data_IF_727077011316
#
_entry.id   IF_727077011316
#
_cell.length_a   1.000
_cell.length_b   1.000
_cell.length_c   1.000
_cell.angle_alpha   90.00
_cell.angle_beta   90.00
_cell.angle_gamma   90.00
#
_symmetry.space_group_name_H-M   'P 1'
#
loop_
_entity.id
_entity.type
_entity.pdbx_description
1 polymer ?
#
# COMPACT_ATOMS: atom_id res chain seq x y z
N UNK A 1 -44.55 -18.98 24.75
CA UNK A 1 -43.76 -18.99 23.39
C UNK A 1 -42.51 -18.98 23.44
N UNK A 2 -41.86 -19.76 22.75
CA UNK A 2 -40.51 -19.63 22.28
C UNK A 2 -40.10 -18.24 21.63
N UNK A 3 -39.57 -17.18 21.97
CA UNK A 3 -39.25 -15.70 21.27
C UNK A 3 -37.99 -16.45 20.67
N UNK A 4 -38.27 -16.95 19.04
CA UNK A 4 -37.84 -17.30 17.58
C UNK A 4 -36.38 -15.94 17.63
N UNK A 5 -35.18 -16.56 18.36
CA UNK A 5 -34.03 -15.63 18.23
C UNK A 5 -33.95 -15.09 16.64
N UNK A 6 -33.37 -14.08 16.90
CA UNK A 6 -33.16 -13.48 15.45
C UNK A 6 -31.85 -13.54 14.99
N UNK A 7 -31.37 -14.05 13.94
CA UNK A 7 -30.04 -14.44 13.44
C UNK A 7 -29.04 -13.30 13.07
N UNK A 8 -27.99 -13.36 13.80
CA UNK A 8 -27.27 -11.55 13.54
C UNK A 8 -25.83 -12.32 12.99
N UNK A 9 -24.83 -11.39 12.44
CA UNK A 9 -23.66 -11.36 12.21
C UNK A 9 -22.72 -10.49 13.18
N UNK A 10 -21.48 -11.32 13.49
CA UNK A 10 -20.68 -10.13 14.00
C UNK A 10 -19.25 -9.78 13.29
N UNK A 11 -19.20 -8.35 13.40
CA UNK A 11 -17.72 -7.84 12.68
C UNK A 11 -17.18 -7.63 13.27
N UNK A 12 -15.81 -7.69 13.44
CA UNK A 12 -14.51 -7.41 14.41
C UNK A 12 -13.68 -6.91 13.62
N UNK A 13 -12.71 -5.66 14.16
CA UNK A 13 -11.99 -5.38 13.35
C UNK A 13 -11.02 -4.55 14.44
N UNK A 14 -9.57 -5.06 14.18
CA UNK A 14 -8.66 -4.21 15.02
C UNK A 14 -8.03 -3.09 14.17
N UNK A 15 -7.64 -2.16 14.58
CA UNK A 15 -6.50 -1.16 13.80
C UNK A 15 -4.93 -1.59 14.13
N UNK A 16 -3.85 -1.20 13.05
CA UNK A 16 -2.33 -1.49 13.89
C UNK A 16 -1.82 -1.17 15.14
N UNK A 17 -2.65 0.65 15.67
CA UNK A 17 -2.17 0.82 16.68
C UNK A 17 -2.98 -0.09 17.84
N UNK A 18 -1.60 -0.73 18.36
CA UNK A 18 -2.22 -1.32 19.70
C UNK A 18 -2.43 -0.69 21.21
N UNK A 19 -2.23 0.41 20.91
CA UNK A 19 -2.15 0.87 22.33
C UNK A 19 -3.16 1.37 23.21
N UNK A 20 -4.70 1.33 22.17
CA UNK A 20 -6.24 2.07 22.99
C UNK A 20 -7.05 0.91 22.47
N UNK A 21 -7.07 -0.07 21.80
CA UNK A 21 -8.06 -0.84 21.30
C UNK A 21 -8.35 -1.86 22.11
N UNK A 22 -9.46 -2.41 22.58
CA UNK A 22 -10.00 -3.31 23.35
C UNK A 22 -9.94 -4.90 22.07
N UNK A 23 -8.86 -5.93 22.16
CA UNK A 23 -8.85 -7.17 21.72
C UNK A 23 -9.85 -7.79 21.12
N UNK A 24 -9.64 -8.30 19.82
CA UNK A 24 -10.59 -8.80 18.99
C UNK A 24 -11.59 -9.90 19.67
N UNK A 25 -11.11 -10.28 20.74
CA UNK A 25 -11.70 -11.43 21.77
C UNK A 25 -12.83 -10.80 22.85
N UNK A 26 -12.45 -9.30 22.99
CA UNK A 26 -12.90 -8.39 24.16
C UNK A 26 -14.03 -7.93 23.25
N UNK A 27 -14.23 -7.72 21.72
CA UNK A 27 -15.15 -7.27 21.27
C UNK A 27 -15.53 -8.26 21.03
N UNK A 28 -15.81 -9.37 20.54
CA UNK A 28 -16.29 -10.53 20.03
C UNK A 28 -17.45 -10.90 21.90
N UNK A 29 -16.96 -10.39 22.87
CA UNK A 29 -17.64 -10.99 24.12
C UNK A 29 -18.98 -10.12 24.30
N UNK A 30 -18.51 -8.92 23.68
CA UNK A 30 -19.35 -7.76 24.01
C UNK A 30 -20.39 -7.79 23.24
N UNK A 31 -20.24 -7.75 21.75
CA UNK A 31 -21.00 -8.31 21.08
C UNK A 31 -21.81 -9.46 21.40
N UNK A 32 -21.05 -10.69 21.45
CA UNK A 32 -22.56 -12.31 22.66
C UNK A 32 -22.99 -11.57 23.32
N UNK A 33 -22.54 -10.95 24.21
CA UNK A 33 -23.23 -10.51 25.87
C UNK A 33 -24.63 -9.62 24.88
N UNK A 34 -24.59 -8.22 24.07
CA UNK A 34 -24.97 -7.70 23.76
C UNK A 34 -26.44 -8.49 22.56
N UNK A 35 -25.98 -9.71 22.34
CA UNK A 35 -26.62 -10.69 21.05
C UNK A 35 -27.89 -11.20 22.00
N UNK A 36 -27.16 -11.65 23.23
CA UNK A 36 -27.85 -12.92 24.39
C UNK A 36 -29.07 -11.58 24.80
N UNK A 37 -28.73 -10.66 25.25
CA UNK A 37 -29.55 -9.66 26.04
C UNK A 37 -30.44 -8.99 25.15
N UNK A 38 -30.47 -8.86 23.88
CA UNK A 38 -31.39 -8.68 22.92
C UNK A 38 -31.41 -9.30 22.04
N UNK A 39 -31.62 -11.07 22.41
CA UNK A 39 -32.58 -12.25 21.62
C UNK A 39 -32.09 -12.10 19.98
N UNK A 40 -30.68 -12.02 19.78
CA UNK A 40 -30.11 -12.41 18.44
C UNK A 40 -29.24 -13.31 19.44
N UNK A 41 -29.22 -14.75 17.62
CA UNK A 41 -28.27 -15.41 18.01
C UNK A 41 -26.92 -15.67 16.80
N UNK A 42 -25.54 -15.88 17.34
CA UNK A 42 -24.39 -15.53 15.93
C UNK A 42 -24.17 -16.74 15.86
N UNK A 43 -24.04 -17.53 14.56
CA UNK A 43 -24.12 -19.12 15.09
C UNK A 43 -22.45 -18.53 14.59
N UNK A 44 -21.26 -19.43 14.18
CA UNK A 44 -19.77 -19.09 14.51
C UNK A 44 -19.39 -19.45 12.91
N UNK A 45 -20.40 -19.57 11.74
CA UNK A 45 -20.01 -18.78 10.28
C UNK A 45 -20.21 -17.48 9.98
N UNK A 46 -20.84 -17.00 10.90
CA UNK A 46 -21.23 -15.54 10.70
C UNK A 46 -20.59 -14.41 11.76
N UNK A 47 -19.37 -15.07 11.90
CA UNK A 47 -18.12 -14.17 13.13
C UNK A 47 -17.05 -13.99 11.65
N UNK A 48 -16.96 -12.65 11.46
CA UNK A 48 -16.28 -11.93 10.67
C UNK A 48 -14.90 -11.25 11.41
N UNK A 49 -13.81 -11.29 11.39
CA UNK A 49 -12.82 -10.94 11.69
C UNK A 49 -11.82 -10.40 11.34
N UNK A 50 -11.27 -9.26 10.95
CA UNK A 50 -10.57 -7.95 9.89
C UNK A 50 -9.22 -7.94 11.04
N UNK A 51 -7.96 -9.12 10.34
CA UNK A 51 -6.89 -8.61 11.30
C UNK A 51 -5.81 -8.02 10.71
N UNK A 52 -5.34 -6.71 11.38
CA UNK A 52 -4.41 -5.87 11.06
C UNK A 52 -4.39 -4.98 9.74
N UNK A 53 -5.44 -5.19 8.89
CA UNK A 53 -6.03 -4.20 7.76
C UNK A 53 -5.72 -2.28 8.48
N UNK A 54 -5.09 -1.91 7.71
CA UNK A 54 -5.58 -0.62 7.95
C UNK A 54 -7.09 -0.27 7.09
N UNK A 55 -8.04 -0.13 8.05
CA UNK A 55 -9.45 0.23 7.17
C UNK A 55 -9.52 1.49 6.53
N UNK A 56 -8.26 2.16 5.76
CA UNK A 56 -8.88 3.51 4.76
C UNK A 56 -9.34 2.81 3.43
N UNK A 57 -9.15 1.48 3.48
CA UNK A 57 -10.10 1.16 1.87
C UNK A 57 -10.44 -0.22 2.04
N UNK A 58 -11.67 -0.40 2.03
CA UNK A 58 -12.25 -1.33 1.32
C UNK A 58 -11.90 -2.51 1.01
N UNK A 59 -11.43 -2.47 -0.57
CA UNK A 59 -10.66 -3.34 -1.17
C UNK A 59 -9.64 -4.10 -0.47
N UNK A 60 -9.18 -3.97 0.76
CA UNK A 60 -8.24 -4.36 1.98
C UNK A 60 -9.27 -5.17 2.80
N UNK A 61 -10.28 -5.33 2.74
CA UNK A 61 -11.22 -5.70 3.76
C UNK A 61 -11.93 -7.17 2.99
N UNK A 62 -11.16 -8.15 3.36
CA UNK A 62 -11.87 -9.51 2.19
C UNK A 62 -12.75 -10.11 3.50
N UNK A 63 -13.07 -10.43 4.67
CA UNK A 63 -14.47 -10.44 5.16
C UNK A 63 -15.33 -9.28 5.39
N UNK A 64 -14.53 -8.53 5.31
CA UNK A 64 -16.09 -7.43 5.17
C UNK A 64 -16.91 -7.64 4.48
N UNK A 65 -16.17 -7.70 2.73
CA UNK A 65 -16.60 -8.20 1.56
C UNK A 65 -17.44 -9.13 1.16
N UNK A 66 -16.83 -10.46 2.22
CA UNK A 66 -17.23 -11.27 2.27
C UNK A 66 -19.49 -11.20 3.15
N UNK A 67 -18.88 -11.10 4.40
CA UNK A 67 -19.92 -10.42 4.85
C UNK A 67 -21.09 -9.80 4.39
N UNK A 68 -21.02 -8.58 3.40
CA UNK A 68 -21.92 -7.73 2.97
C UNK A 68 -22.22 -8.69 1.70
N UNK A 69 -21.15 -9.63 1.08
CA UNK A 69 -21.83 -10.24 0.06
C UNK A 69 -22.96 -11.28 -0.12
N UNK A 70 -22.77 -12.16 1.52
CA UNK A 70 -23.59 -12.48 2.13
C UNK A 70 -25.21 -12.10 2.76
N UNK A 71 -25.07 -10.63 3.28
CA UNK A 71 -26.16 -9.60 3.20
C UNK A 71 -26.90 -9.14 2.33
N UNK A 72 -26.33 -9.27 0.94
CA UNK A 72 -27.18 -9.58 -0.49
C UNK A 72 -27.90 -10.64 -0.89
N UNK A 73 -27.93 -11.59 -0.15
CA UNK A 73 -28.64 -12.58 -0.50
C UNK A 73 -30.01 -12.51 -0.68
N UNK A 74 -30.74 -13.13 -1.34
CA UNK A 74 -32.27 -13.16 -0.82
C UNK A 74 -33.20 -14.50 -1.22
N UNK A 75 -33.27 -14.80 0.56
CA UNK A 75 -33.65 -13.93 2.13
C UNK A 75 -32.09 -13.89 1.94
N UNK A 76 -31.24 -12.93 3.35
CA UNK A 76 -30.47 -12.66 4.15
C UNK A 76 -30.36 -13.69 5.23
N UNK A 77 -29.09 -14.13 4.98
CA UNK A 77 -28.92 -15.46 6.12
C UNK A 77 -28.94 -14.82 7.42
N UNK A 78 -29.07 -13.51 7.62
CA UNK A 78 -29.03 -12.44 9.16
C UNK A 78 -29.75 -11.60 8.59
N UNK A 79 -30.09 -11.16 9.80
CA UNK A 79 -31.16 -9.70 9.86
C UNK A 79 -30.24 -8.28 10.61
N UNK A 80 -29.34 -8.61 11.31
CA UNK A 80 -28.55 -7.42 11.26
C UNK A 80 -27.08 -8.20 11.92
N UNK A 81 -26.39 -6.85 11.89
CA UNK A 81 -24.83 -6.96 12.18
C UNK A 81 -24.34 -6.18 12.86
N UNK A 82 -23.74 -7.16 13.70
CA UNK A 82 -23.55 -6.35 15.43
C UNK A 82 -21.98 -5.85 15.04
N UNK A 83 -21.90 -4.60 15.22
CA UNK A 83 -20.59 -4.11 15.57
C UNK A 83 -20.05 -4.00 16.83
N UNK A 84 -18.88 -3.51 17.75
CA UNK A 84 -18.79 -2.87 19.18
C UNK A 84 -18.79 -1.26 19.12
N UNK A 85 -18.31 -0.86 17.80
CA UNK A 85 -18.82 0.97 17.42
C UNK A 85 -19.05 1.05 16.48
N UNK A 86 -19.51 1.93 16.07
CA UNK A 86 -19.77 2.56 14.23
C UNK A 86 -18.71 2.13 13.48
N UNK A 87 -17.58 3.29 14.00
CA UNK A 87 -16.27 3.30 13.90
C UNK A 87 -15.82 1.56 13.46
N UNK A 88 -15.77 1.04 13.60
CA UNK A 88 -15.58 -0.47 13.15
C UNK A 88 -16.48 -0.89 12.31
N UNK A 89 -17.57 -0.36 11.93
CA UNK A 89 -18.33 -1.03 10.42
C UNK A 89 -17.39 0.06 9.24
N UNK A 90 -17.29 1.27 9.37
CA UNK A 90 -16.98 1.88 8.43
C UNK A 90 -16.13 3.12 8.87
N UNK A 91 -14.68 3.67 8.21
CA UNK A 91 -14.06 4.54 8.82
C UNK A 91 -14.30 6.02 7.75
N UNK A 92 -15.30 5.80 6.79
CA UNK A 92 -15.11 6.68 5.94
C UNK A 92 -16.75 6.71 5.97
N UNK A 93 -17.09 8.56 6.56
CA UNK A 93 -18.66 8.33 6.42
C UNK A 93 -19.64 7.86 5.29
N UNK A 94 -18.85 8.68 4.14
CA UNK A 94 -19.38 8.24 2.74
C UNK A 94 -19.98 6.48 2.53
N UNK A 95 -19.09 5.52 2.56
CA UNK A 95 -18.50 4.27 2.87
C UNK A 95 -20.24 3.86 3.69
N UNK A 96 -19.71 4.11 4.89
CA UNK A 96 -20.70 4.01 5.93
C UNK A 96 -22.42 4.21 5.48
N UNK A 97 -22.86 5.01 5.21
CA UNK A 97 -24.17 5.75 4.24
C UNK A 97 -24.40 4.79 3.28
N UNK A 98 -23.38 4.47 2.17
CA UNK A 98 -23.84 3.64 1.05
C UNK A 98 -23.88 2.19 1.29
N UNK A 99 -22.74 1.49 2.99
CA UNK A 99 -23.53 0.39 2.77
C UNK A 99 -24.69 -0.34 3.55
N UNK A 100 -25.02 0.94 4.87
CA UNK A 100 -26.15 1.06 5.59
C UNK A 100 -27.21 1.06 5.02
N UNK A 101 -27.52 1.73 3.93
CA UNK A 101 -28.64 1.71 3.24
C UNK A 101 -28.79 1.21 2.17
N UNK A 102 -27.89 0.41 1.38
CA UNK A 102 -28.04 -0.98 0.95
C UNK A 102 -28.13 -2.06 1.45
N UNK A 103 -27.37 -2.65 2.69
CA UNK A 103 -28.83 -3.00 3.75
C UNK A 103 -29.33 -3.30 4.35
N UNK A 104 -30.11 -2.03 4.38
CA UNK A 104 -31.05 -1.72 4.83
C UNK A 104 -32.54 -2.13 3.83
N UNK A 105 -31.88 -2.03 2.37
CA UNK A 105 -32.97 -2.66 1.22
C UNK A 105 -33.12 -4.18 0.90
N UNK A 106 -31.93 -5.06 1.93
CA UNK A 106 -32.26 -6.07 2.00
C UNK A 106 -32.60 -6.46 3.68
N UNK A 107 -33.29 -5.91 4.32
CA UNK A 107 -33.57 -6.26 5.70
C UNK A 107 -32.48 -6.28 6.52
N UNK A 108 -31.62 -5.64 6.31
CA UNK A 108 -30.51 -6.36 7.46
C UNK A 108 -30.03 -4.72 8.25
N UNK A 109 -29.81 -4.71 9.35
CA UNK A 109 -29.58 -3.97 9.97
C UNK A 109 -28.18 -3.59 10.59
N UNK A 110 -27.17 -2.53 10.99
CA UNK A 110 -25.80 -2.69 11.39
C UNK A 110 -26.26 -2.10 12.85
N UNK A 111 -25.98 -2.30 13.89
CA UNK A 111 -26.42 -2.37 14.86
C UNK A 111 -24.61 -2.18 15.77
N UNK A 112 -24.35 -0.99 16.61
CA UNK A 112 -23.39 -0.77 17.53
C UNK A 112 -23.74 -1.27 18.85
N UNK A 113 -23.42 -1.92 19.35
CA UNK A 113 -23.14 -2.56 20.91
C UNK A 113 -22.84 -1.76 22.25
N UNK A 114 -21.95 -0.91 21.83
CA UNK A 114 -21.49 0.16 22.78
C UNK A 114 -22.37 1.57 22.42
N UNK A 115 -22.60 1.75 21.66
CA UNK A 115 -23.40 3.18 20.89
C UNK A 115 -24.90 2.71 20.82
N UNK A 116 -25.63 2.49 21.90
CA UNK A 116 -27.05 1.98 21.77
C UNK A 116 -28.31 3.36 21.19
N UNK A 117 -28.70 3.20 20.35
CA UNK A 117 -29.50 4.04 19.92
C UNK A 117 -31.07 3.50 19.21
N UNK A 118 -32.18 4.09 20.16
CA UNK A 118 -33.62 3.32 19.56
C UNK A 118 -33.66 3.41 18.15
N UNK A 119 -33.80 2.17 17.60
CA UNK A 119 -34.36 2.64 16.04
C UNK A 119 -35.54 2.61 15.86
N UNK A 120 -36.67 3.16 17.08
CA UNK A 120 -37.85 3.79 16.96
C UNK A 120 -38.03 5.36 16.96
N UNK A 121 -36.69 6.12 17.48
CA UNK A 121 -36.71 7.17 17.03
C UNK A 121 -35.69 7.81 16.39
N UNK A 122 -36.84 8.89 15.49
CA UNK A 122 -36.00 9.54 14.62
C UNK A 122 -35.08 9.98 13.83
N UNK A 123 -34.82 10.93 15.47
CA UNK A 123 -33.60 11.71 15.30
C UNK A 123 -31.84 10.61 15.90
N UNK A 124 -32.60 9.08 15.98
CA UNK A 124 -31.26 7.96 16.50
C UNK A 124 -30.45 7.97 15.06
N UNK A 125 -31.02 8.42 13.77
CA UNK A 125 -30.18 8.75 12.33
C UNK A 125 -29.45 9.79 12.61
N UNK A 126 -29.88 10.81 13.46
CA UNK A 126 -28.93 12.03 13.20
C UNK A 126 -28.21 11.80 14.17
N UNK A 127 -27.87 11.22 14.96
CA UNK A 127 -26.85 11.23 16.42
C UNK A 127 -26.13 9.82 15.93
N UNK A 128 -26.41 9.24 15.22
CA UNK A 128 -25.54 8.19 14.55
C UNK A 128 -24.66 8.75 13.52
N UNK A 129 -25.10 9.80 12.99
CA UNK A 129 -24.08 10.21 11.70
C UNK A 129 -23.44 11.46 12.31
N UNK A 130 -23.56 12.04 13.54
CA UNK A 130 -23.22 12.89 14.48
C UNK A 130 -21.72 12.30 15.37
N UNK A 131 -21.96 11.23 15.59
CA UNK A 131 -21.00 10.17 16.41
C UNK A 131 -20.16 9.18 15.17
N UNK A 132 -20.29 9.18 13.98
CA UNK A 132 -19.74 8.90 13.04
C UNK A 132 -18.73 10.11 12.52
N UNK A 133 -18.85 11.22 12.40
CA UNK A 133 -18.85 12.05 12.13
C UNK A 133 -17.42 12.99 13.46
N UNK A 134 -18.02 12.78 14.29
CA UNK A 134 -17.10 12.99 15.62
C UNK A 134 -15.91 11.97 15.53
N UNK A 135 -16.02 10.80 15.28
CA UNK A 135 -14.79 9.85 14.81
C UNK A 135 -13.86 10.13 14.12
N UNK A 136 -14.22 10.68 12.84
CA UNK A 136 -13.55 10.98 11.42
C UNK A 136 -13.04 12.93 11.95
N UNK A 137 -13.68 13.60 12.56
CA UNK A 137 -13.68 14.59 12.97
C UNK A 137 -12.32 14.53 14.01
N UNK A 138 -11.95 13.79 14.84
CA UNK A 138 -10.81 13.29 15.76
C UNK A 138 -9.82 12.94 15.45
N UNK A 139 -9.56 12.13 14.42
CA UNK A 139 -9.00 11.33 13.57
C UNK A 139 -8.26 12.93 12.80
N UNK A 140 -8.77 13.50 11.93
CA UNK A 140 -8.43 14.73 11.59
C UNK A 140 -7.45 15.60 12.28
N UNK A 141 -8.16 15.91 13.34
CA UNK A 141 -7.93 16.83 14.38
C UNK A 141 -6.68 16.07 15.01
N UNK A 142 -6.92 15.06 15.82
CA UNK A 142 -5.16 14.32 16.07
C UNK A 142 -4.25 14.52 15.11
N UNK A 143 -4.29 14.04 13.46
CA UNK A 143 -3.26 14.73 12.82
C UNK A 143 -3.24 15.46 12.65
N UNK A 144 -3.56 16.74 12.57
CA UNK A 144 -3.03 18.10 12.53
C UNK A 144 -2.38 18.71 14.09
N UNK A 145 -2.46 18.01 15.24
CA UNK A 145 -2.13 18.42 16.23
C UNK A 145 -0.59 17.75 16.48
N UNK A 146 -0.39 16.46 16.01
CA UNK A 146 0.70 15.75 15.49
C UNK A 146 1.52 16.71 14.72
N UNK A 147 0.92 16.57 13.77
CA UNK A 147 1.86 18.00 12.75
C UNK A 147 2.47 18.70 13.03
N UNK A 148 0.98 19.75 13.66
CA UNK A 148 1.59 20.86 14.60
C UNK A 148 3.56 20.53 15.74
N UNK A 149 3.05 19.19 16.53
CA UNK A 149 4.01 19.00 17.63
C UNK A 149 4.71 18.46 17.25
N UNK A 150 5.20 17.93 16.32
CA UNK A 150 6.49 17.53 15.11
C UNK A 150 7.14 19.29 14.73
N UNK A 151 6.53 19.78 14.19
CA UNK A 151 7.11 21.11 13.48
C UNK A 151 7.07 21.89 14.72
N UNK A 152 7.01 22.07 15.72
CA UNK A 152 7.17 22.68 16.77
C UNK A 152 9.01 21.97 17.40
N UNK A 153 8.80 20.60 17.52
CA UNK A 153 9.97 19.84 17.53
C UNK A 153 11.07 20.25 16.74
N UNK A 154 11.07 20.54 15.83
CA UNK A 154 11.57 20.90 14.94
C UNK A 154 12.02 22.62 14.30
N UNK A 155 11.05 23.25 14.76
CA UNK A 155 11.75 24.71 15.42
C UNK A 155 12.51 24.82 16.49
N UNK A 156 12.57 23.77 17.68
CA UNK A 156 13.58 23.74 18.50
C UNK A 156 14.79 23.24 18.18
N UNK A 157 14.99 22.70 17.05
CA UNK A 157 16.31 21.90 16.78
C UNK A 157 16.14 20.59 17.13
N UNK A 158 15.12 19.93 17.57
CA UNK A 158 14.80 18.25 17.87
C UNK A 158 14.58 17.18 17.11
N UNK A 159 15.18 16.14 17.13
CA UNK A 159 14.79 14.71 16.37
C UNK A 159 13.40 14.78 15.91
N UNK A 160 12.85 14.13 15.12
CA UNK A 160 11.26 14.21 14.84
C UNK A 160 11.23 12.62 14.45
N UNK A 161 12.00 11.99 13.98
CA UNK A 161 11.99 10.47 13.18
C UNK A 161 13.48 10.16 13.57
N UNK A 162 13.20 8.84 13.49
CA UNK A 162 14.29 7.67 13.46
C UNK A 162 15.54 7.95 13.04
N UNK A 163 16.75 7.77 14.14
CA UNK A 163 17.75 8.64 13.97
C UNK A 163 18.65 8.32 12.55
N UNK A 164 18.86 9.45 11.93
CA UNK A 164 20.09 9.16 11.25
C UNK A 164 21.06 8.12 11.13
N UNK A 165 22.07 7.52 10.07
CA UNK A 165 23.08 6.81 10.36
C UNK A 165 24.01 7.54 11.12
N UNK A 166 25.01 7.15 11.98
CA UNK A 166 25.45 7.75 12.61
C UNK A 166 25.23 9.17 13.82
N UNK A 167 24.47 8.88 14.26
CA UNK A 167 23.55 9.42 15.10
C UNK A 167 22.69 8.37 15.80
N UNK A 168 22.69 8.70 17.74
CA UNK A 168 21.64 7.56 18.16
C UNK A 168 20.72 9.14 18.58
N UNK A 169 19.61 8.97 19.32
CA UNK A 169 18.79 9.49 19.92
C UNK A 169 18.73 9.37 21.56
N UNK A 170 19.38 10.47 22.76
CA UNK A 170 19.42 9.92 23.92
C UNK A 170 18.86 11.06 24.12
N UNK A 171 17.93 11.61 25.22
CA UNK A 171 16.97 12.59 25.63
C UNK A 171 16.40 13.37 24.77
N UNK A 172 15.49 12.78 23.76
CA UNK A 172 15.15 13.64 22.33
C UNK A 172 16.36 14.26 21.86
N UNK A 173 17.50 14.35 21.77
CA UNK A 173 18.51 14.57 21.32
C UNK A 173 18.98 13.85 20.73
N UNK A 174 19.83 14.28 18.95
CA UNK A 174 21.11 13.65 18.44
C UNK A 174 22.51 13.49 19.45
N UNK A 175 22.44 12.49 19.48
CA UNK A 175 24.15 12.06 20.03
C UNK A 175 25.12 11.53 18.55
N UNK A 176 26.81 11.78 18.61
CA UNK A 176 27.06 10.94 18.10
C UNK A 176 27.56 9.85 18.00
N UNK A 177 26.95 9.04 17.37
CA UNK A 177 27.81 7.31 17.82
C UNK A 177 29.20 7.41 16.92
N UNK A 178 30.46 7.42 17.33
CA UNK A 178 31.35 7.77 17.01
C UNK A 178 31.66 6.41 15.80
N UNK A 179 31.43 5.41 16.57
CA UNK A 179 31.76 3.99 15.47
C UNK A 179 30.77 4.23 14.06
N UNK A 180 29.64 4.87 13.85
CA UNK A 180 29.27 5.04 12.72
C UNK A 180 29.54 6.41 12.06
N UNK A 181 29.78 7.69 12.95
CA UNK A 181 30.42 7.83 12.43
C UNK A 181 31.48 7.97 11.45
N UNK A 182 32.13 7.71 11.85
CA UNK A 182 33.31 7.22 11.30
C UNK A 182 33.23 6.74 10.11
N UNK A 183 31.81 6.05 9.84
CA UNK A 183 31.58 5.45 8.49
C UNK A 183 30.56 6.42 7.65
N UNK A 184 30.52 7.19 8.11
CA UNK A 184 29.44 8.84 7.66
C UNK A 184 30.60 9.73 6.74
N UNK A 185 31.65 9.62 7.52
CA UNK A 185 32.95 10.43 7.24
C UNK A 185 33.60 9.44 5.96
N UNK A 186 33.80 8.25 6.10
CA UNK A 186 34.16 7.85 4.96
C UNK A 186 33.14 7.86 3.81
N UNK A 187 32.18 7.81 4.00
CA UNK A 187 31.32 7.67 2.77
C UNK A 187 31.37 8.80 2.28
N UNK A 188 31.48 10.04 2.75
CA UNK A 188 31.57 11.33 2.32
C UNK A 188 32.96 11.58 1.50
N UNK A 189 34.41 11.12 2.47
CA UNK A 189 35.65 11.33 1.48
C UNK A 189 35.62 10.14 0.32
N UNK A 190 35.14 8.97 0.39
CA UNK A 190 35.12 7.95 -0.85
C UNK A 190 34.64 8.98 -1.85
N UNK A 191 33.37 9.17 -1.78
CA UNK A 191 32.38 10.06 -2.83
C UNK A 191 33.16 11.42 -3.47
N UNK A 192 34.23 11.74 -2.97
CA UNK A 192 35.10 13.08 -3.08
C UNK A 192 35.85 12.47 -3.80
N UNK A 193 36.45 11.43 -3.79
CA UNK A 193 37.41 10.80 -4.26
C UNK A 193 37.21 9.69 -5.60
N UNK A 194 36.07 10.05 -6.09
CA UNK A 194 35.28 9.31 -7.01
C UNK A 194 34.68 8.43 -7.27
N UNK A 195 34.48 7.63 -5.86
CA UNK A 195 33.77 6.72 -5.79
C UNK A 195 31.96 6.23 -6.28
N UNK A 196 31.67 5.56 -7.19
CA UNK A 196 30.39 5.75 -6.77
C UNK A 196 29.45 5.21 -5.67
N UNK A 197 28.03 5.56 -5.39
CA UNK A 197 27.17 5.24 -4.28
C UNK A 197 26.83 3.69 -4.38
N UNK A 198 27.40 3.09 -5.51
CA UNK A 198 27.23 1.70 -5.75
C UNK A 198 28.11 1.15 -5.51
N UNK A 199 29.44 1.42 -5.59
CA UNK A 199 30.47 0.87 -4.82
C UNK A 199 30.53 1.03 -3.57
N UNK A 200 30.55 2.57 -2.64
CA UNK A 200 30.83 2.79 -1.71
C UNK A 200 29.66 1.36 -1.09
N UNK A 201 28.04 1.66 -1.15
CA UNK A 201 27.33 0.39 -0.57
C UNK A 201 27.67 -1.10 -1.20
N UNK A 202 28.67 -1.49 -1.66
CA UNK A 202 29.31 -2.68 -1.61
C UNK A 202 30.05 -2.95 -1.00
N UNK A 203 31.34 -1.79 -0.88
CA UNK A 203 32.44 -1.75 0.30
C UNK A 203 31.73 -2.20 1.41
N UNK A 204 31.11 -1.52 2.02
CA UNK A 204 30.17 -1.34 3.22
C UNK A 204 29.60 -2.57 3.60
N UNK A 205 29.41 -3.16 2.81
CA UNK A 205 28.35 -4.39 2.83
C UNK A 205 29.23 -5.94 2.97
N UNK A 206 30.09 -6.04 2.27
CA UNK A 206 31.63 -6.67 2.33
C UNK A 206 32.41 -6.70 3.99
N UNK A 207 32.31 -5.47 4.26
CA UNK A 207 32.88 -5.63 5.81
C UNK A 207 32.03 -5.63 6.91
N UNK A 208 30.43 -5.83 6.32
CA UNK A 208 29.39 -6.48 7.23
C UNK A 208 28.68 -5.71 7.68
N UNK A 209 29.05 -3.91 7.64
CA UNK A 209 28.21 -3.10 8.32
C UNK A 209 26.58 -3.05 7.63
N UNK A 210 25.84 -2.74 8.74
CA UNK A 210 24.35 -2.88 8.79
C UNK A 210 23.73 -1.22 9.10
N UNK A 211 22.68 -0.98 7.85
CA UNK A 211 22.23 0.27 8.25
C UNK A 211 21.40 0.31 9.64
N UNK A 212 20.55 1.33 10.08
CA UNK A 212 20.08 1.69 11.54
C UNK A 212 18.73 0.62 11.25
N UNK A 213 18.39 0.38 10.38
CA UNK A 213 17.31 -0.46 10.30
C UNK A 213 17.95 -2.36 10.29
N UNK A 214 19.04 -2.65 10.29
CA UNK A 214 19.50 -3.76 10.26
C UNK A 214 19.69 -4.36 8.99
N UNK A 215 19.40 -3.41 7.99
CA UNK A 215 19.43 -4.04 6.36
C UNK A 215 20.70 -3.96 6.09
N UNK A 216 21.36 -4.56 4.57
CA UNK A 216 22.33 -4.03 3.77
C UNK A 216 22.32 -2.69 3.26
N UNK A 217 23.72 -1.83 3.24
CA UNK A 217 23.50 -0.96 2.67
C UNK A 217 22.99 -0.68 0.85
N UNK A 218 22.24 -0.24 0.40
CA UNK A 218 21.54 0.19 -0.91
C UNK A 218 22.27 1.66 -1.46
N UNK A 219 22.31 1.62 -2.79
CA UNK A 219 23.02 2.82 -3.53
C UNK A 219 22.27 3.92 -3.34
N UNK A 220 20.59 3.95 -3.16
CA UNK A 220 19.97 5.05 -2.73
C UNK A 220 19.89 5.04 -0.96
N UNK A 221 20.46 4.55 -0.07
CA UNK A 221 21.12 4.64 1.05
C UNK A 221 21.95 5.56 1.76
N UNK A 222 23.13 5.19 0.31
CA UNK A 222 24.21 6.45 -0.01
C UNK A 222 24.06 7.91 -0.42
N UNK A 223 23.15 7.64 -1.31
CA UNK A 223 22.39 8.31 -1.80
C UNK A 223 21.89 9.81 -0.79
N UNK A 224 20.52 9.09 0.02
CA UNK A 224 20.20 9.58 1.47
C UNK A 224 21.45 9.88 2.31
N UNK A 225 22.18 9.61 2.44
CA UNK A 225 23.24 10.02 3.42
C UNK A 225 24.26 10.80 3.17
N UNK A 226 24.40 11.19 1.60
CA UNK A 226 25.14 11.88 1.18
C UNK A 226 24.22 13.53 0.99
N UNK A 227 23.12 13.26 0.78
CA UNK A 227 22.46 14.76 0.73
C UNK A 227 21.19 15.09 2.11
N UNK A 228 21.59 14.21 2.88
CA UNK A 228 21.33 14.46 4.12
C UNK A 228 21.47 15.73 4.62
N UNK A 229 21.01 16.87 5.08
CA UNK A 229 21.64 17.95 6.04
C UNK A 229 22.16 17.75 7.68
N UNK A 230 21.71 16.94 8.37
CA UNK A 230 21.47 16.54 9.56
C UNK A 230 23.41 15.97 10.09
N UNK A 231 23.92 15.68 8.73
CA UNK A 231 25.26 15.87 9.16
C UNK A 231 26.28 17.01 9.66
N UNK A 232 25.42 17.79 8.89
CA UNK A 232 26.12 19.29 8.83
C UNK A 232 25.20 20.37 10.32
N UNK A 233 24.87 19.50 10.74
CA UNK A 233 23.73 20.15 11.92
C UNK A 233 22.38 20.35 11.93
N UNK A 234 22.31 20.63 10.44
CA UNK A 234 20.48 21.19 9.69
C UNK A 234 19.64 20.35 10.65
N UNK A 235 18.35 20.58 10.65
CA UNK A 235 17.24 19.14 10.43
C UNK A 235 16.48 19.40 9.24
N UNK A 236 16.17 18.58 8.84
CA UNK A 236 15.37 18.81 7.42
C UNK A 236 13.85 18.36 7.60
N UNK A 237 12.54 19.08 7.45
CA UNK A 237 11.06 18.55 8.06
C UNK A 237 10.18 18.66 6.43
N UNK A 238 9.46 18.09 6.21
CA UNK A 238 8.50 18.14 5.43
C UNK A 238 6.84 17.83 5.92
N UNK A 239 6.59 19.39 6.30
CA UNK A 239 5.46 19.22 6.64
C UNK A 239 3.56 18.50 5.68
N UNK A 240 3.79 18.30 4.60
CA UNK A 240 3.01 17.46 4.13
C UNK A 240 3.15 15.97 4.13
N UNK A 241 4.56 15.90 4.45
CA UNK A 241 4.49 14.08 4.77
C UNK A 241 4.51 13.44 3.14
N UNK A 242 4.24 13.69 2.12
CA UNK A 242 3.88 13.44 0.76
C UNK A 242 4.94 12.97 -0.01
N UNK A 243 6.41 14.02 0.26
CA UNK A 243 7.27 14.17 -1.19
C UNK A 243 8.28 13.25 -0.41
N UNK A 244 8.86 12.81 -1.48
CA UNK A 244 10.03 12.05 -1.60
C UNK A 244 11.53 13.06 -1.48
N UNK A 245 12.07 12.80 -0.41
CA UNK A 245 13.22 13.85 -0.40
C UNK A 245 14.42 14.06 -1.24
N UNK A 246 14.20 12.57 -2.41
CA UNK A 246 15.25 12.58 -3.49
C UNK A 246 15.30 13.59 -4.76
N UNK A 247 13.36 14.61 -4.65
CA UNK A 247 13.18 15.64 -5.40
C UNK A 247 13.70 16.49 -4.78
N UNK A 248 14.60 17.54 -4.91
CA UNK A 248 15.11 18.39 -4.26
C UNK A 248 14.58 20.21 -4.48
N UNK A 249 13.52 19.68 -5.57
CA UNK A 249 12.94 21.11 -5.43
C UNK A 249 11.47 21.24 -4.90
N UNK A 250 11.32 20.72 -3.73
CA UNK A 250 10.12 21.10 -3.33
C UNK A 250 10.16 22.64 -1.97
N UNK A 251 9.06 23.08 -2.33
CA UNK A 251 8.99 24.53 -1.72
C UNK A 251 9.07 23.96 -0.01
N UNK A 252 8.15 23.56 0.46
CA UNK A 252 7.71 22.84 1.21
C UNK A 252 8.40 22.37 2.48
N UNK A 253 9.92 21.94 1.65
CA UNK A 253 10.99 21.29 3.30
C UNK A 253 11.16 22.64 3.47
N UNK A 254 11.56 22.58 5.21
CA UNK A 254 11.45 23.56 5.90
C UNK A 254 12.97 22.76 6.46
N UNK A 255 14.32 23.96 6.34
CA UNK A 255 15.28 23.41 7.22
C UNK A 255 15.86 24.57 8.30
N UNK A 256 15.99 23.93 9.53
CA UNK A 256 16.20 24.46 10.81
C UNK A 256 17.75 24.22 11.14
N UNK A 257 18.32 25.06 11.95
CA UNK A 257 19.21 24.64 12.62
C UNK A 257 19.35 23.84 13.91
N UNK A 258 19.60 22.62 13.89
CA UNK A 258 19.55 21.82 14.45
C UNK A 258 20.29 21.81 16.07
N UNK A 259 20.36 21.51 17.01
CA UNK A 259 20.94 21.79 18.39
C UNK A 259 22.47 20.56 18.34
N UNK A 260 22.46 19.28 17.70
CA UNK A 260 23.38 18.44 17.37
C UNK A 260 24.77 18.82 16.80
N UNK A 261 25.25 18.06 17.25
CA UNK A 261 26.98 18.24 16.22
C UNK A 261 26.80 18.14 15.14
N UNK A 262 27.66 18.31 14.68
CA UNK A 262 27.87 18.05 13.14
C UNK A 262 28.79 16.86 13.21
N UNK A 263 28.60 16.07 12.01
CA UNK A 263 29.61 14.75 11.78
C UNK A 263 30.73 15.01 10.62
N UNK A 264 30.66 16.07 9.98
CA UNK A 264 30.85 16.43 8.40
C UNK A 264 31.12 17.82 8.65
N UNK A 265 31.97 18.88 7.96
CA UNK A 265 31.98 19.92 7.97
C UNK A 265 31.24 20.68 6.85
N UNK A 266 31.01 21.73 6.76
CA UNK A 266 30.29 22.46 5.60
C UNK A 266 30.53 22.52 4.36
N UNK A 267 32.29 22.23 4.60
CA UNK A 267 32.77 22.31 3.26
C UNK A 267 32.93 21.56 2.62
N UNK A 268 32.91 19.79 3.09
CA UNK A 268 32.79 18.43 2.66
C UNK A 268 31.33 18.56 2.25
N UNK A 269 30.61 18.65 2.67
CA UNK A 269 28.94 19.08 2.38
C UNK A 269 29.02 19.46 0.69
N UNK A 270 29.20 20.45 1.23
CA UNK A 270 28.26 21.13 -0.34
C UNK A 270 29.09 21.05 -1.40
N UNK A 271 30.59 20.15 -1.29
CA UNK A 271 31.51 19.95 -1.94
C UNK A 271 30.66 18.62 -2.96
N UNK A 272 30.89 17.96 -1.78
CA UNK A 272 29.54 16.82 -2.51
C UNK A 272 28.19 17.01 -3.32
N UNK A 273 27.33 17.99 -2.67
CA UNK A 273 26.33 18.42 -3.28
C UNK A 273 26.69 18.91 -4.36
N UNK A 274 27.85 19.63 -4.71
CA UNK A 274 28.50 20.27 -6.14
C UNK A 274 28.90 19.00 -7.17
N UNK A 275 29.09 18.22 -6.81
CA UNK A 275 29.39 16.73 -7.18
C UNK A 275 28.34 15.84 -7.76
N UNK A 276 27.39 15.82 -7.02
CA UNK A 276 25.90 15.41 -7.24
C UNK A 276 25.01 16.41 -8.43
N UNK A 277 25.34 17.51 -7.96
CA UNK A 277 24.56 18.15 -9.20
C UNK A 277 25.06 18.11 -10.67
N UNK A 278 26.74 18.27 -11.01
CA UNK A 278 27.18 17.90 -11.93
C UNK A 278 27.06 16.50 -12.52
N UNK A 279 27.13 15.69 -11.60
CA UNK A 279 27.00 13.74 -12.28
C UNK A 279 25.52 14.22 -12.74
N UNK A 280 24.42 14.82 -12.13
CA UNK A 280 23.29 14.60 -12.46
C UNK A 280 22.71 15.26 -13.45
N UNK A 281 22.97 16.07 -14.11
CA UNK A 281 23.04 16.72 -15.08
C UNK A 281 23.19 16.15 -16.66
N UNK A 282 24.91 14.83 -16.12
CA UNK A 282 25.37 14.24 -17.25
C UNK A 282 23.74 12.94 -17.84
N UNK A 283 23.82 12.93 -16.30
CA UNK A 283 22.12 11.99 -16.47
C UNK A 283 21.14 12.01 -17.50
N UNK A 284 20.71 13.41 -16.94
CA UNK A 284 19.54 13.59 -17.14
C UNK A 284 18.92 14.07 -19.10
N UNK A 285 20.41 13.45 -19.49
CA UNK A 285 19.48 13.67 -21.28
C UNK A 285 19.15 12.10 -22.15
N UNK A 286 18.75 11.13 -21.38
CA UNK A 286 18.33 10.01 -21.50
C UNK A 286 16.40 10.28 -21.01
N UNK A 287 15.61 10.66 -22.01
CA UNK A 287 14.55 10.41 -21.83
C UNK A 287 13.83 8.88 -21.33
N UNK A 288 14.08 8.18 -20.39
CA UNK A 288 13.36 6.45 -20.02
C UNK A 288 11.88 7.04 -20.30
N UNK A 289 11.36 6.30 -21.71
CA UNK A 289 10.39 6.19 -21.80
C UNK A 289 9.54 4.83 -20.87
N UNK A 290 8.84 4.99 -19.67
CA UNK A 290 8.88 3.97 -18.82
C UNK A 290 7.48 3.04 -20.00
N UNK A 291 7.77 2.37 -20.77
CA UNK A 291 6.83 1.93 -21.07
C UNK A 291 7.08 0.29 -20.39
N UNK A 292 6.50 -0.19 -19.94
CA UNK A 292 6.53 -1.61 -19.13
C UNK A 292 6.35 -2.29 -20.25
N UNK A 293 7.64 -3.08 -20.87
CA UNK A 293 7.38 -4.21 -21.67
C UNK A 293 7.24 -5.44 -21.01
N UNK A 294 6.15 -5.92 -21.14
CA UNK A 294 6.08 -7.13 -20.67
C UNK A 294 6.63 -8.17 -21.13
N UNK A 295 7.59 -8.76 -20.60
CA UNK A 295 8.27 -9.96 -20.83
C UNK A 295 8.11 -11.19 -20.30
N UNK A 296 7.89 -12.25 -20.95
CA UNK A 296 6.99 -13.30 -20.98
C UNK A 296 7.75 -14.30 -20.02
N UNK A 297 9.72 -14.28 -19.64
CA UNK A 297 10.32 -14.76 -18.70
C UNK A 297 10.11 -14.35 -17.64
N UNK A 298 9.42 -13.22 -17.10
CA UNK A 298 9.52 -12.01 -15.97
C UNK A 298 9.23 -12.86 -14.72
N UNK A 299 9.78 -13.24 -13.89
CA UNK A 299 9.81 -13.98 -12.58
C UNK A 299 10.20 -15.09 -12.63
N UNK A 300 10.56 -15.62 -13.75
CA UNK A 300 10.93 -16.85 -13.73
C UNK A 300 12.69 -17.45 -14.13
N UNK A 301 13.56 -16.37 -14.17
CA UNK A 301 15.00 -16.61 -14.77
C UNK A 301 15.37 -15.41 -13.14
N UNK A 302 16.39 -16.30 -12.90
CA UNK A 302 16.74 -16.66 -11.64
C UNK A 302 18.38 -15.62 -11.51
N UNK A 303 19.28 -15.15 -10.66
CA UNK A 303 20.30 -14.74 -10.75
C UNK A 303 21.21 -16.51 -9.86
N UNK A 304 21.92 -17.24 -10.71
CA UNK A 304 22.41 -17.87 -9.90
C UNK A 304 23.71 -17.67 -8.45
N UNK A 305 23.94 -16.53 -8.35
CA UNK A 305 24.97 -16.57 -7.52
C UNK A 305 23.77 -15.61 -5.82
N UNK A 306 22.53 -15.28 -6.15
CA UNK A 306 21.72 -14.54 -5.13
C UNK A 306 20.20 -15.42 -5.29
N UNK A 307 19.67 -15.91 -5.96
CA UNK A 307 18.46 -16.58 -5.96
C UNK A 307 17.48 -15.51 -6.34
N UNK A 308 17.68 -14.40 -6.46
CA UNK A 308 17.13 -13.07 -7.22
C UNK A 308 16.22 -13.36 -8.46
N UNK A 309 15.67 -12.60 -8.54
CA UNK A 309 15.04 -12.74 -9.87
C UNK A 309 15.95 -12.06 -10.80
N UNK A 310 15.93 -11.46 -12.16
CA UNK A 310 16.51 -10.92 -13.10
C UNK A 310 15.47 -10.13 -13.44
N UNK A 311 15.27 -8.41 -13.72
CA UNK A 311 14.70 -7.64 -14.13
C UNK A 311 15.07 -7.09 -15.37
N UNK A 312 13.98 -6.26 -16.31
CA UNK A 312 14.35 -5.95 -17.27
C UNK A 312 15.20 -4.71 -17.03
N UNK A 313 16.44 -4.08 -17.99
CA UNK A 313 17.15 -3.49 -17.43
C UNK A 313 18.36 -3.34 -19.30
N UNK A 314 17.91 -1.96 -19.65
CA UNK A 314 18.47 -1.73 -20.68
C UNK A 314 18.60 -2.40 -21.81
N UNK A 315 17.68 -3.04 -22.52
CA UNK A 315 17.25 -4.13 -23.16
C UNK A 315 17.83 -5.28 -23.29
N UNK A 316 17.79 -5.46 -21.69
CA UNK A 316 17.95 -7.29 -21.12
C UNK A 316 17.84 -7.28 -19.93
N UNK A 317 17.90 -8.28 -19.54
CA UNK A 317 17.66 -8.78 -17.76
C UNK A 317 19.05 -8.89 -17.23
N UNK A 318 18.99 -8.11 -15.78
CA UNK A 318 19.64 -7.90 -14.83
C UNK A 318 19.35 -8.31 -13.38
N UNK A 319 20.51 -8.49 -12.39
CA UNK A 319 19.77 -9.32 -11.18
C UNK A 319 19.36 -7.88 -10.68
N UNK A 320 18.55 -8.21 -10.08
CA UNK A 320 17.79 -6.90 -9.21
C UNK A 320 18.85 -6.88 -8.09
N UNK A 321 18.89 -7.52 -7.27
CA UNK A 321 19.81 -7.35 -6.34
C UNK A 321 21.30 -6.48 -6.42
N UNK A 322 21.96 -6.68 -7.77
CA UNK A 322 23.39 -6.34 -8.33
C UNK A 322 23.02 -4.66 -8.44
N UNK A 323 21.82 -4.47 -8.70
CA UNK A 323 21.61 -2.77 -9.21
C UNK A 323 21.22 -2.45 -8.10
N UNK A 324 20.96 -2.92 -6.58
CA UNK A 324 21.13 -2.37 -5.36
C UNK A 324 22.26 -2.54 -4.66
N UNK A 325 23.21 -2.54 -5.54
CA UNK A 325 24.67 -3.36 -4.60
C UNK A 325 24.40 -4.99 -3.72
N UNK A 326 23.85 -5.40 -3.53
CA UNK A 326 23.52 -6.44 -3.10
C UNK A 326 24.18 -7.42 -3.25
N UNK A 327 23.94 -7.93 -4.51
CA UNK A 327 25.01 -8.85 -5.49
C UNK A 327 26.23 -8.49 -5.94
N UNK A 328 27.12 -9.58 -6.18
CA UNK A 328 28.37 -9.06 -7.06
C UNK A 328 28.85 -8.70 -8.08
N UNK A 329 27.60 -9.75 -9.29
CA UNK A 329 27.80 -10.19 -10.11
C UNK A 329 25.81 -9.88 -10.63
N UNK A 330 26.11 -8.97 -12.03
CA UNK A 330 25.34 -8.32 -12.63
C UNK A 330 24.50 -9.20 -13.24
N UNK A 331 25.13 -10.43 -14.10
CA UNK A 331 24.30 -11.27 -14.81
C UNK A 331 23.61 -11.04 -15.54
N UNK A 332 24.24 -9.73 -16.50
CA UNK A 332 23.36 -8.81 -17.50
C UNK A 332 23.60 -9.77 -18.77
N UNK A 333 21.91 -9.94 -19.22
CA UNK A 333 22.38 -10.81 -20.27
C UNK A 333 20.81 -10.33 -21.14
N UNK A 334 21.14 -9.88 -22.75
CA UNK A 334 20.08 -9.06 -23.83
C UNK A 334 18.97 -10.23 -23.79
N UNK A 335 17.46 -10.03 -24.34
CA UNK A 335 16.84 -10.45 -24.71
C UNK A 335 16.54 -11.38 -25.25
N UNK A 336 17.29 -11.42 -26.33
CA UNK A 336 17.22 -11.93 -27.31
C UNK A 336 18.26 -13.02 -27.34
N UNK A 337 19.34 -13.24 -26.82
CA UNK A 337 19.97 -14.31 -26.27
C UNK A 337 19.62 -15.29 -25.27
N UNK A 338 18.44 -14.13 -24.05
CA UNK A 338 18.05 -15.24 -22.84
C UNK A 338 16.78 -15.89 -23.81
N UNK A 339 16.15 -15.80 -24.80
CA UNK A 339 15.37 -16.10 -25.42
C UNK A 339 15.86 -17.09 -26.13
N UNK A 340 17.18 -17.35 -27.28
CA UNK A 340 17.37 -18.12 -27.61
C UNK A 340 17.71 -19.51 -26.98
N UNK A 341 18.33 -19.14 -25.85
CA UNK A 341 18.58 -20.05 -24.94
C UNK A 341 17.71 -20.59 -24.52
N UNK A 342 16.63 -20.11 -23.65
CA UNK A 342 15.50 -21.00 -23.36
C UNK A 342 14.60 -21.87 -24.52
N UNK A 343 14.80 -21.73 -25.55
CA UNK A 343 14.41 -21.84 -27.31
C UNK A 343 14.99 -23.30 -27.15
N UNK A 344 16.57 -23.41 -27.34
CA UNK A 344 17.04 -24.34 -27.20
C UNK A 344 17.04 -25.06 -26.04
N UNK A 345 16.87 -24.93 -24.83
CA UNK A 345 16.93 -25.95 -23.52
C UNK A 345 15.44 -26.06 -24.15
N UNK A 346 14.50 -25.49 -24.43
CA UNK A 346 12.90 -26.79 -24.46
C UNK A 346 13.31 -27.69 -25.53
N UNK A 347 14.13 -27.12 -26.88
CA UNK A 347 14.07 -28.36 -27.71
C UNK A 347 14.85 -29.59 -27.54
N UNK A 348 16.21 -29.46 -26.48
CA UNK A 348 16.91 -30.28 -25.86
C UNK A 348 15.95 -31.50 -25.19
N UNK A 349 15.29 -30.70 -24.67
CA UNK A 349 14.29 -31.41 -23.46
C UNK A 349 13.10 -32.20 -24.48
N UNK A 350 12.59 -31.82 -25.52
CA UNK A 350 11.53 -32.29 -26.07
C UNK A 350 12.12 -33.80 -26.81
N UNK A 351 13.42 -33.19 -27.57
CA UNK A 351 13.51 -34.44 -28.35
C UNK A 351 14.31 -35.64 -27.33
N UNK A 352 14.93 -35.08 -26.28
CA UNK A 352 15.45 -36.38 -25.49
C UNK A 352 14.13 -37.18 -24.75
N UNK A 353 12.57 -36.44 -24.68
CA UNK A 353 11.97 -37.38 -24.32
C UNK A 353 11.74 -37.61 -22.38
N UNK A 354 12.89 -36.82 -22.02
CA UNK A 354 13.29 -37.07 -20.46
C UNK A 354 11.85 -35.64 -19.52
N UNK A 355 11.06 -35.85 -20.19
CA UNK A 355 10.11 -34.28 -19.35
C UNK A 355 9.08 -35.89 -18.77
N UNK A 356 8.32 -35.84 -17.31
CA UNK A 356 6.79 -36.23 -17.16
C UNK A 356 6.22 -34.88 -16.54
N UNK A 357 5.20 -34.94 -17.67
CA UNK A 357 4.49 -33.91 -17.59
C UNK A 357 3.27 -34.17 -16.26
N UNK A 358 3.70 -33.90 -15.27
CA UNK A 358 2.43 -33.49 -14.13
C UNK A 358 1.47 -32.57 -14.42
N UNK A 359 0.29 -32.57 -15.29
CA UNK A 359 -0.11 -32.43 -14.66
C UNK A 359 -1.00 -31.56 -13.66
N UNK A 360 -0.80 -30.85 -12.99
CA UNK A 360 -1.35 -30.36 -11.81
C UNK A 360 -2.42 -29.15 -12.49
N UNK A 361 -3.70 -29.94 -12.47
CA UNK A 361 -4.77 -28.99 -12.83
C UNK A 361 -4.73 -28.11 -11.46
N UNK A 362 -4.07 -27.01 -11.36
CA UNK A 362 -4.51 -25.65 -10.71
C UNK A 362 -5.95 -25.41 -11.71
N UNK A 363 -6.83 -25.55 -10.54
CA UNK A 363 -8.27 -24.73 -10.52
C UNK A 363 -8.13 -24.03 -11.44
N UNK A 364 -8.59 -23.87 -13.18
CA UNK A 364 -8.52 -22.80 -13.67
C UNK A 364 -9.36 -21.85 -13.17
N UNK A 365 -9.51 -21.44 -12.35
CA UNK A 365 -9.91 -19.72 -12.19
C UNK A 365 -9.82 -19.52 -13.45
N UNK A 366 -10.77 -19.69 -14.17
CA UNK A 366 -10.35 -19.15 -15.71
C UNK A 366 -10.04 -17.62 -16.05
N UNK A 367 -8.43 -17.69 -16.93
CA UNK A 367 -7.76 -16.87 -16.95
C UNK A 367 -8.47 -15.72 -17.78
N UNK A 368 -9.32 -16.29 -18.84
CA UNK A 368 -10.07 -16.08 -19.47
C UNK A 368 -11.63 -15.18 -18.64
N UNK A 369 -11.99 -15.99 -17.95
CA UNK A 369 -13.39 -15.33 -17.31
C UNK A 369 -12.39 -13.93 -16.03
N UNK A 370 -11.40 -14.03 -16.35
CA UNK A 370 -10.69 -12.70 -15.07
C UNK A 370 -10.61 -11.59 -15.95
N UNK A 371 -10.20 -12.04 -17.12
CA UNK A 371 -9.96 -10.60 -18.83
C UNK A 371 -11.82 -9.85 -18.55
N UNK A 372 -12.57 -11.05 -19.06
CA UNK A 372 -14.12 -10.66 -19.18
C UNK A 372 -14.75 -10.04 -18.47
N UNK A 373 -14.09 -9.94 -16.87
CA UNK A 373 -14.34 -9.81 -15.55
C UNK A 373 -13.58 -7.75 -15.56
N UNK A 374 -12.03 -8.04 -16.19
CA UNK A 374 -11.01 -6.52 -16.24
C UNK A 374 -11.86 -5.82 -17.15
N UNK A 375 -12.21 -6.70 -18.46
CA UNK A 375 -13.07 -5.57 -19.53
C UNK A 375 -14.50 -5.06 -19.14
N UNK A 376 -15.13 -5.68 -18.37
CA UNK A 376 -16.31 -5.48 -18.28
C UNK A 376 -16.14 -4.20 -16.86
N UNK A 377 -15.25 -4.48 -15.83
CA UNK A 377 -14.85 -3.81 -14.95
C UNK A 377 -14.42 -2.03 -15.92
N UNK A 378 -13.74 -2.23 -16.76
CA UNK A 378 -13.49 -0.76 -17.62
C UNK A 378 -14.34 -0.01 -18.19
N UNK A 379 -15.16 -0.73 -18.71
CA UNK A 379 -16.16 -0.19 -19.46
C UNK A 379 -17.18 0.47 -18.66
N UNK A 380 -17.14 -0.13 -17.50
CA UNK A 380 -18.23 0.55 -15.94
C UNK A 380 -17.80 1.55 -15.72
N UNK A 381 -16.29 1.82 -15.73
CA UNK A 381 -15.30 3.34 -15.63
C UNK A 381 -15.41 4.24 -16.17
N UNK A 382 -16.05 3.74 -17.78
CA UNK A 382 -16.51 4.92 -18.86
C UNK A 382 -17.45 5.40 -18.64
N UNK A 383 -18.23 4.49 -17.86
CA UNK A 383 -20.01 5.21 -17.44
C UNK A 383 -19.80 6.07 -16.86
N UNK A 384 -18.82 5.74 -15.40
CA UNK A 384 -18.57 6.84 -14.72
C UNK A 384 -18.15 8.06 -15.17
N UNK A 385 -17.35 8.32 -15.61
CA UNK A 385 -16.11 9.10 -16.64
C UNK A 385 -17.41 10.06 -17.27
N UNK A 386 -18.51 9.38 -17.81
CA UNK A 386 -19.30 9.87 -19.01
C UNK A 386 -20.12 10.83 -17.82
N UNK A 387 -20.46 9.84 -16.83
CA UNK A 387 -21.14 11.24 -15.43
C UNK A 387 -20.97 12.38 -15.11
N UNK A 388 -19.61 12.42 -14.68
CA UNK A 388 -18.48 13.30 -14.42
C UNK A 388 -18.30 14.42 -15.38
N UNK A 389 -18.51 13.82 -16.48
CA UNK A 389 -18.10 14.47 -17.42
C UNK A 389 -19.55 15.45 -18.09
N UNK A 390 -20.69 14.55 -17.56
CA UNK A 390 -21.86 15.77 -17.64
C UNK A 390 -22.55 16.64 -16.50
N UNK A 391 -21.77 15.98 -15.13
CA UNK A 391 -21.95 17.31 -14.09
C UNK A 391 -21.15 18.12 -14.39
N UNK A 392 -19.88 18.05 -14.95
CA UNK A 392 -19.04 19.24 -15.37
C UNK A 392 -19.52 20.42 -16.63
N UNK A 393 -20.80 20.03 -16.91
CA UNK A 393 -21.51 20.61 -17.94
C UNK A 393 -20.79 20.38 -19.56
N UNK A 394 -19.71 19.15 -19.96
CA UNK A 394 -18.65 18.95 -20.97
C UNK A 394 -20.35 18.42 -21.97
N UNK A 395 -20.85 17.95 -21.58
CA UNK A 395 -21.99 16.74 -22.44
C UNK A 395 -23.66 17.20 -22.17
N UNK A 396 -23.76 16.92 -23.32
CA UNK A 396 -25.75 17.45 -23.54
C UNK A 396 -26.33 16.03 -23.10
N UNK A 397 -27.56 16.60 -22.44
CA UNK A 397 -28.48 14.96 -21.55
C UNK A 397 -28.83 14.20 -22.85
N UNK A 398 -28.48 14.69 -24.25
CA UNK A 398 -28.62 13.27 -25.85
C UNK A 398 -27.09 12.81 -25.81
N UNK A 399 -26.31 13.59 -25.91
CA UNK A 399 -25.03 13.09 -25.91
C UNK A 399 -25.08 11.65 -24.58
N UNK A 400 -25.13 11.90 -23.51
CA UNK A 400 -24.81 10.89 -22.37
C UNK A 400 -25.84 9.58 -22.43
N UNK A 401 -27.01 10.07 -23.27
CA UNK A 401 -27.96 9.24 -23.61
C UNK A 401 -27.37 8.03 -24.29
N UNK A 402 -26.58 8.43 -25.42
CA UNK A 402 -26.41 7.77 -26.80
C UNK A 402 -24.96 6.79 -26.13
N UNK A 403 -23.81 7.68 -25.54
CA UNK A 403 -22.77 6.98 -24.92
C UNK A 403 -23.15 5.86 -24.02
N UNK A 404 -23.94 6.48 -22.92
CA UNK A 404 -24.19 5.49 -22.19
C UNK A 404 -25.17 3.74 -23.28
N UNK A 405 -26.08 4.34 -23.61
CA UNK A 405 -26.26 3.03 -24.10
C UNK A 405 -25.29 2.05 -25.02
N UNK A 406 -24.34 2.70 -25.61
CA UNK A 406 -23.42 1.79 -26.41
C UNK A 406 -22.41 1.29 -25.44
N UNK A 407 -22.19 1.98 -24.25
CA UNK A 407 -21.07 1.26 -23.44
C UNK A 407 -22.02 0.05 -22.87
N UNK A 408 -23.40 0.44 -22.81
CA UNK A 408 -24.27 -0.73 -21.69
C UNK A 408 -24.45 -1.60 -22.58
N UNK A 409 -24.36 -1.57 -24.07
CA UNK A 409 -24.56 -2.77 -25.16
C UNK A 409 -23.36 -3.65 -25.28
N UNK A 410 -22.28 -2.60 -25.34
CA UNK A 410 -21.04 -3.75 -24.59
C UNK A 410 -20.59 -4.43 -23.47
N UNK A 411 -20.97 -3.84 -23.01
CA UNK A 411 -20.89 -4.91 -21.42
C UNK A 411 -22.16 -5.72 -21.54
N UNK A 412 -23.48 -5.87 -22.02
CA UNK A 412 -23.95 -6.86 -22.37
C UNK A 412 -23.45 -7.71 -23.19
N UNK A 413 -22.83 -7.41 -24.32
CA UNK A 413 -22.10 -8.65 -25.26
C UNK A 413 -21.19 -9.19 -24.26
N UNK A 414 -20.57 -8.50 -24.04
CA UNK A 414 -19.33 -9.01 -22.83
C UNK A 414 -19.37 -10.15 -21.83
N UNK A 415 -20.73 -9.53 -21.47
CA UNK A 415 -21.71 -10.83 -20.47
C UNK A 415 -22.13 -11.69 -21.24
N UNK A 416 -22.47 -12.21 -22.26
CA UNK A 416 -23.32 -12.93 -22.63
C UNK A 416 -21.99 -13.83 -23.21
N UNK A 417 -21.06 -13.24 -23.75
CA UNK A 417 -20.22 -14.32 -24.33
C UNK A 417 -19.20 -15.32 -22.95
N UNK A 418 -19.64 -14.42 -21.41
CA UNK A 418 -18.98 -14.73 -20.31
C UNK A 418 -19.94 -15.74 -20.08
N UNK A 419 -21.29 -16.15 -19.99
CA UNK A 419 -22.11 -17.04 -19.80
C UNK A 419 -21.92 -18.30 -21.09
N UNK A 420 -21.60 -17.81 -22.02
CA UNK A 420 -21.44 -18.81 -23.02
C UNK A 420 -19.80 -19.56 -22.83
N UNK A 421 -19.08 -18.89 -22.17
CA UNK A 421 -17.51 -19.51 -22.02
C UNK A 421 -17.88 -20.58 -20.58
N UNK A 422 -18.41 -20.30 -19.60
CA UNK A 422 -19.07 -20.93 -18.74
C UNK A 422 -19.93 -22.22 -19.13
N UNK A 423 -20.43 -21.90 -19.55
CA UNK A 423 -21.67 -23.14 -20.51
C UNK A 423 -21.00 -24.04 -21.11
N UNK A 424 -19.78 -23.66 -22.38
CA UNK A 424 -18.89 -24.91 -22.79
C UNK A 424 -17.92 -25.65 -22.16
N UNK A 425 -18.04 -25.04 -20.84
CA UNK A 425 -16.86 -25.90 -20.49
C UNK A 425 -17.79 -26.91 -19.08
N UNK A 426 -18.75 -26.77 -19.31
CA UNK A 426 -19.50 -28.00 -17.97
C UNK A 426 -19.99 -28.70 -18.59
#
# INVERSE_FOLDING_TARGET
MEKKLKTAAAYIRVSTDRQTELSPDSQLRIIKEYAKQNGYNIPSEYIFRENGLSGKYVKKRPQFIEMIGLAKQKPAPFSAILVWKFSRFARNQEESIVYKSMLKKNDVSVISCSETLDEENPFSSLIERIIEWMDEYYSIRLSGEVLRGMSEKVKRGQPVTIPSFGYDIVDKQYVINEEKAAIVRKIFTDYIDGKSSMQIASELNEIGVKTTRGNPFENRTIDYILKNPVYIGKIRWNQNGKTDYRYSNNKDIVYTQGVHKSIVSDEIFYKVQNLIETNGRKQRKGIHNNIKQEYMLHGLIKCSNCGSALAYSNKGLQCIKYSKSICKQSHYISLTNINNLVILGLEQVFKNKDFKLSVKSLSQTCADCIDYINLIEKENQKIQRIKNAYLEGIYTVEEVKEYKKSVEDKIKNLSSRQVQLKQEKT
#
